data_IF_758507224686
#
_entry.id   IF_758507224686
#
_cell.length_a   1.000
_cell.length_b   1.000
_cell.length_c   1.000
_cell.angle_alpha   90.00
_cell.angle_beta   90.00
_cell.angle_gamma   90.00
#
_symmetry.space_group_name_H-M   'P 1'
#
loop_
_entity.id
_entity.type
_entity.pdbx_description
1 polymer ?
#
# COMPACT_ATOMS: atom_id res chain seq x y z
N UNK A 1 6.98 20.85 -9.81
CA UNK A 1 8.39 20.36 -8.42
C UNK A 1 7.79 19.25 -8.01
N UNK A 2 8.59 18.33 -7.71
CA UNK A 2 8.46 16.65 -7.13
C UNK A 2 8.35 17.70 -5.34
N UNK A 3 7.02 16.55 -5.13
CA UNK A 3 6.81 16.83 -3.57
C UNK A 3 7.68 15.66 -2.62
N UNK A 4 6.90 13.92 -3.48
CA UNK A 4 8.14 13.45 -2.71
C UNK A 4 9.41 12.87 -3.66
N UNK A 5 10.58 12.81 -3.18
CA UNK A 5 11.49 12.35 -3.86
C UNK A 5 12.61 11.16 -3.11
N UNK A 6 12.38 10.06 -3.88
CA UNK A 6 13.36 8.95 -3.34
C UNK A 6 14.67 9.04 -4.08
N UNK A 7 15.68 9.06 -3.76
CA UNK A 7 16.99 9.20 -4.08
C UNK A 7 18.19 8.16 -4.14
N UNK A 8 18.32 6.51 -4.26
CA UNK A 8 19.20 5.94 -4.64
C UNK A 8 19.08 5.06 -3.39
N UNK A 9 17.74 4.70 -3.36
CA UNK A 9 17.03 4.50 -1.35
C UNK A 9 17.41 2.42 -1.79
N UNK A 10 18.07 2.35 -1.01
CA UNK A 10 18.65 0.78 -0.74
C UNK A 10 18.29 0.58 0.45
N UNK A 11 17.71 -0.73 0.94
CA UNK A 11 17.35 -1.25 2.29
C UNK A 11 17.60 -2.80 2.19
N UNK A 12 18.60 -3.11 3.22
CA UNK A 12 18.94 -3.98 3.58
C UNK A 12 18.79 -4.77 5.24
N UNK A 13 18.39 -6.15 4.96
CA UNK A 13 18.20 -6.90 5.92
C UNK A 13 19.73 -7.86 6.42
N UNK A 14 20.17 -7.33 7.08
CA UNK A 14 21.60 -8.27 7.97
C UNK A 14 20.94 -9.60 8.68
N UNK A 15 20.40 -10.76 8.01
CA UNK A 15 20.41 -11.72 8.52
C UNK A 15 21.65 -12.82 9.22
N UNK A 16 21.54 -13.84 10.19
CA UNK A 16 22.81 -14.18 10.50
C UNK A 16 24.08 -14.73 9.59
N UNK A 17 23.42 -15.16 8.65
CA UNK A 17 24.13 -16.08 6.99
C UNK A 17 24.21 -14.90 6.16
N UNK A 18 23.38 -14.38 6.12
CA UNK A 18 23.29 -13.23 4.78
C UNK A 18 22.74 -11.77 4.63
N UNK A 19 23.05 -11.13 3.99
CA UNK A 19 22.29 -10.06 3.96
C UNK A 19 21.52 -9.88 2.59
N UNK A 20 19.92 -9.38 3.01
CA UNK A 20 19.17 -9.63 1.75
C UNK A 20 18.88 -7.95 1.82
N UNK A 21 18.73 -7.66 -0.27
CA UNK A 21 18.77 -6.42 -0.27
C UNK A 21 17.17 -6.31 -0.42
N UNK A 22 16.47 -5.68 0.34
CA UNK A 22 14.71 -5.76 -0.09
C UNK A 22 14.51 -4.62 -0.95
N UNK A 23 15.50 -3.60 -1.17
CA UNK A 23 15.16 -2.64 -2.64
C UNK A 23 16.83 -1.95 -2.17
N UNK A 24 17.08 -1.56 -3.68
CA UNK A 24 18.00 -1.50 -4.44
C UNK A 24 18.21 -0.60 -5.24
N UNK A 25 18.72 0.59 -4.41
CA UNK A 25 19.13 1.63 -5.58
C UNK A 25 17.67 2.39 -6.50
N UNK A 26 16.60 2.50 -5.63
CA UNK A 26 15.13 3.29 -5.92
C UNK A 26 15.34 4.66 -6.25
N UNK A 27 14.92 4.96 -7.24
CA UNK A 27 14.70 6.27 -7.53
C UNK A 27 12.98 6.63 -8.27
N UNK A 28 12.72 7.50 -7.68
CA UNK A 28 11.13 7.74 -7.75
C UNK A 28 10.60 8.92 -7.47
N UNK A 29 10.17 9.88 -8.36
CA UNK A 29 9.43 11.21 -8.02
C UNK A 29 8.25 11.36 -7.79
N UNK A 30 7.02 11.71 -7.19
CA UNK A 30 5.52 11.78 -7.07
C UNK A 30 5.54 13.42 -6.76
N UNK A 31 4.42 14.00 -7.97
CA UNK A 31 4.16 15.29 -7.92
C UNK A 31 2.76 15.04 -7.07
N UNK A 32 2.59 16.04 -6.21
CA UNK A 32 0.89 16.86 -5.96
C UNK A 32 0.01 16.82 -6.53
N UNK A 33 -1.23 15.56 -6.45
CA UNK A 33 -2.21 15.49 -7.21
C UNK A 33 -1.88 14.42 -7.68
N UNK A 34 -0.71 13.63 -8.36
CA UNK A 34 -0.38 12.38 -8.76
C UNK A 34 -0.62 11.01 -7.83
N UNK A 35 -1.08 10.22 -8.38
CA UNK A 35 -1.28 8.82 -8.00
C UNK A 35 0.13 7.96 -8.51
N UNK A 36 0.90 7.33 -8.05
CA UNK A 36 1.89 6.47 -8.64
C UNK A 36 1.84 5.38 -7.80
N UNK A 37 1.37 4.49 -9.04
CA UNK A 37 1.35 2.79 -8.60
C UNK A 37 2.92 2.18 -8.23
N UNK A 38 2.77 1.64 -7.49
CA UNK A 38 4.10 0.56 -7.15
C UNK A 38 3.69 -0.49 -7.37
N UNK A 39 4.04 -1.38 -8.11
CA UNK A 39 3.58 -3.10 -8.78
C UNK A 39 4.53 -3.67 -8.92
N UNK A 40 4.25 -5.10 -8.53
CA UNK A 40 5.37 -6.37 -8.72
C UNK A 40 4.79 -7.59 -7.73
N UNK A 41 5.50 -8.79 -7.95
CA UNK A 41 4.82 -9.99 -7.07
C UNK A 41 5.52 -9.62 -5.45
N UNK A 42 4.45 -10.54 -5.22
CA UNK A 42 4.70 -10.67 -3.55
C UNK A 42 6.13 -10.96 -3.40
N UNK A 43 6.83 -10.20 -2.25
CA UNK A 43 8.12 -10.40 -2.01
C UNK A 43 9.27 -9.23 -2.99
N UNK A 44 8.83 -8.56 -3.51
CA UNK A 44 9.38 -7.69 -4.55
C UNK A 44 9.87 -6.08 -3.76
N UNK A 45 9.62 -6.04 -2.90
CA UNK A 45 10.00 -4.93 -2.21
C UNK A 45 9.32 -3.85 -2.60
N UNK A 46 7.89 -3.76 -2.36
CA UNK A 46 6.99 -2.42 -2.59
C UNK A 46 6.88 -2.14 -0.91
N UNK A 47 6.31 -2.69 -0.08
CA UNK A 47 6.21 -2.71 1.17
C UNK A 47 7.17 -1.85 2.20
N UNK A 48 8.60 -2.48 1.68
CA UNK A 48 10.08 -2.15 2.28
C UNK A 48 10.33 -0.96 1.34
N UNK A 49 9.65 -0.31 0.50
CA UNK A 49 10.12 1.43 0.00
C UNK A 49 8.86 2.06 0.90
N UNK A 50 7.54 1.82 0.80
CA UNK A 50 6.69 2.15 1.42
C UNK A 50 6.65 2.29 3.03
N UNK A 51 7.27 1.50 4.00
CA UNK A 51 7.94 1.18 5.02
C UNK A 51 9.29 2.54 5.33
N UNK A 52 10.54 2.51 4.52
CA UNK A 52 11.05 3.31 4.39
C UNK A 52 10.76 4.65 4.61
N UNK A 53 9.56 5.09 3.40
CA UNK A 53 9.30 6.54 3.41
C UNK A 53 8.86 7.13 4.79
N UNK A 54 8.42 5.87 5.95
CA UNK A 54 7.88 6.60 7.41
C UNK A 54 8.77 5.87 8.15
N UNK A 55 10.16 5.64 7.72
CA UNK A 55 10.88 4.68 8.90
C UNK A 55 10.46 3.85 9.67
N UNK A 56 9.57 2.93 9.01
CA UNK A 56 9.11 1.89 9.90
C UNK A 56 9.56 0.62 9.64
N UNK A 57 10.68 0.39 9.22
CA UNK A 57 11.58 -0.84 8.72
C UNK A 57 11.65 -1.98 10.46
N UNK A 58 11.16 -3.17 10.19
CA UNK A 58 11.32 -3.87 11.15
C UNK A 58 12.68 -4.29 11.32
N UNK A 59 13.37 -4.74 12.55
CA UNK A 59 14.47 -4.92 12.30
C UNK A 59 14.64 -6.55 12.62
N UNK A 60 15.41 -6.99 11.87
CA UNK A 60 16.77 -6.19 11.40
C UNK A 60 17.20 -5.50 9.88
N UNK A 61 16.31 -5.07 9.50
CA UNK A 61 16.02 -4.00 8.34
C UNK A 61 16.74 -2.88 8.41
N UNK A 62 17.06 -1.99 7.77
CA UNK A 62 17.51 -0.70 7.81
C UNK A 62 17.58 0.30 6.61
N UNK A 63 17.74 1.31 6.28
CA UNK A 63 17.95 2.04 5.05
C UNK A 63 19.65 2.32 5.10
N UNK A 64 19.97 1.43 4.23
CA UNK A 64 21.57 1.58 3.63
C UNK A 64 22.59 2.43 3.05
N UNK A 65 21.55 3.23 2.43
CA UNK A 65 21.86 4.16 1.30
C UNK A 65 20.91 4.71 0.82
N UNK A 66 21.09 6.00 0.39
CA UNK A 66 19.68 7.02 -0.20
C UNK A 66 19.66 7.81 0.47
N UNK A 67 18.61 9.04 0.35
CA UNK A 67 17.99 9.74 1.04
C UNK A 67 16.40 9.76 0.17
N UNK A 68 15.70 10.43 1.52
CA UNK A 68 14.16 10.79 1.10
C UNK A 68 13.68 11.81 1.35
N UNK A 69 13.32 12.57 0.72
CA UNK A 69 12.85 14.20 0.80
C UNK A 69 10.98 13.80 0.69
N UNK A 70 10.42 14.93 1.56
CA UNK A 70 8.71 15.13 1.07
C UNK A 70 9.35 16.60 1.27
N UNK A 71 8.79 17.57 0.12
CA UNK A 71 9.26 18.62 0.03
C UNK A 71 10.87 19.14 -0.32
N UNK A 72 11.69 19.93 0.74
CA UNK A 72 12.69 20.11 1.21
C UNK A 72 13.59 19.63 2.48
N UNK A 73 12.31 18.74 2.81
CA UNK A 73 12.28 18.51 4.02
C UNK A 73 13.37 16.39 4.20
N UNK A 74 14.21 16.39 4.49
CA UNK A 74 14.96 15.21 4.60
C UNK A 74 14.18 14.35 5.06
N UNK A 75 13.65 13.27 5.21
CA UNK A 75 13.23 12.21 6.27
C UNK A 75 13.43 11.57 7.52
N UNK A 76 15.32 11.56 7.01
CA UNK A 76 16.05 10.44 7.52
C UNK A 76 16.84 11.10 8.27
N UNK A 77 17.12 12.56 7.83
CA UNK A 77 18.31 13.41 8.72
C UNK A 77 18.52 13.16 10.21
N UNK A 78 17.25 13.36 10.79
CA UNK A 78 16.90 12.97 12.43
C UNK A 78 15.56 12.40 12.36
N UNK A 79 15.48 11.76 13.57
CA UNK A 79 14.13 11.22 13.93
C UNK A 79 12.98 12.35 13.93
N UNK A 80 13.69 13.14 14.59
CA UNK A 80 12.49 14.59 14.74
C UNK A 80 11.76 14.46 13.88
N UNK A 81 12.27 14.81 12.47
CA UNK A 81 11.69 14.89 11.19
C UNK A 81 10.50 13.85 10.91
N UNK A 82 10.96 12.83 10.84
CA UNK A 82 9.65 11.72 10.85
C UNK A 82 8.68 12.01 11.65
N UNK A 83 9.41 11.48 12.93
CA UNK A 83 8.18 11.64 13.88
C UNK A 83 6.61 12.79 13.67
N UNK A 84 7.22 14.06 13.18
CA UNK A 84 6.90 15.23 12.94
C UNK A 84 5.65 15.15 11.78
N UNK A 85 6.56 14.47 10.85
CA UNK A 85 5.50 13.68 9.55
C UNK A 85 4.37 13.28 9.43
N UNK A 86 4.93 11.60 10.57
CA UNK A 86 4.14 10.76 10.75
C UNK A 86 2.48 11.25 11.45
N UNK A 87 1.57 11.05 10.44
CA UNK A 87 0.43 10.81 10.72
C UNK A 87 -0.32 12.48 10.48
N UNK A 88 0.67 13.59 10.77
CA UNK A 88 0.48 15.07 10.22
C UNK A 88 0.33 15.11 8.93
N UNK A 89 1.76 14.81 7.92
CA UNK A 89 2.17 15.13 6.47
C UNK A 89 1.85 13.98 5.83
N UNK A 90 1.95 12.71 6.12
CA UNK A 90 2.15 11.61 6.00
C UNK A 90 0.56 10.43 6.88
N UNK A 91 -0.17 9.99 5.76
CA UNK A 91 -1.01 9.29 6.12
C UNK A 91 -0.54 7.85 5.23
N UNK A 92 -1.07 6.66 6.51
CA UNK A 92 -0.58 4.93 6.08
C UNK A 92 -1.91 4.59 5.64
N UNK A 93 -2.15 3.60 4.91
CA UNK A 93 -3.39 2.70 4.81
C UNK A 93 -2.53 1.44 4.60
N UNK A 94 -2.79 0.58 5.83
CA UNK A 94 -1.97 -0.58 5.93
C UNK A 94 -3.10 -1.65 5.65
N UNK A 95 -2.36 -2.76 4.84
CA UNK A 95 -3.11 -4.01 3.88
C UNK A 95 -4.08 -4.51 4.50
N UNK A 96 -3.97 -4.49 6.18
CA UNK A 96 -4.80 -5.18 6.47
C UNK A 96 -6.22 -4.04 7.55
N UNK A 97 -7.44 -3.96 7.15
CA UNK A 97 -8.23 -2.87 8.11
C UNK A 97 -8.40 -3.53 9.27
N UNK A 98 -8.28 -5.21 9.73
CA UNK A 98 -9.07 -5.59 11.10
C UNK A 98 -8.03 -5.47 11.81
N UNK A 99 -6.17 -5.49 11.73
CA UNK A 99 -5.04 -5.18 12.21
C UNK A 99 -5.16 -3.63 13.06
N UNK A 100 -5.56 -2.51 11.54
CA UNK A 100 -5.48 -1.31 11.74
C UNK A 100 -6.08 -0.33 12.80
N UNK A 101 -7.33 -1.28 13.15
CA UNK A 101 -8.25 -0.68 14.38
C UNK A 101 -8.43 -1.63 15.25
N UNK A 102 -8.21 -0.75 16.31
CA UNK A 102 -8.50 -1.07 17.97
C UNK A 102 -9.40 -1.34 18.58
N UNK A 103 -9.92 -2.69 18.60
CA UNK A 103 -11.07 -3.49 18.26
C UNK A 103 -11.78 -3.08 19.78
N UNK A 104 -11.16 -2.33 20.60
CA UNK A 104 -11.77 -1.92 22.35
C UNK A 104 -12.04 -0.50 22.66
N UNK A 105 -12.09 0.05 21.42
CA UNK A 105 -12.00 1.38 21.22
C UNK A 105 -13.07 1.47 20.37
N UNK A 106 -13.77 2.68 20.67
CA UNK A 106 -15.20 3.15 19.28
C UNK A 106 -14.60 3.98 18.05
N UNK A 107 -15.07 3.99 17.11
CA UNK A 107 -14.13 4.37 15.76
C UNK A 107 -14.08 6.08 16.57
N UNK A 108 -15.02 6.81 16.95
CA UNK A 108 -14.85 7.72 17.40
C UNK A 108 -13.82 8.41 18.36
N UNK A 109 -13.97 7.51 18.99
CA UNK A 109 -12.49 7.46 20.27
C UNK A 109 -11.23 7.48 19.29
N UNK A 110 -11.24 6.43 18.60
CA UNK A 110 -9.37 6.64 17.57
C UNK A 110 -9.67 7.94 17.14
N UNK A 111 -10.50 8.62 16.42
CA UNK A 111 -10.26 9.22 15.30
C UNK A 111 -10.15 10.64 16.14
N UNK A 112 -10.72 10.68 17.19
CA UNK A 112 -10.81 12.11 18.14
C UNK A 112 -9.09 12.21 18.87
N UNK A 113 -8.70 10.71 19.14
CA UNK A 113 -7.16 10.48 19.72
C UNK A 113 -6.22 11.31 18.92
N UNK A 114 -6.48 10.27 17.46
CA UNK A 114 -5.39 10.66 16.55
C UNK A 114 -5.39 12.22 16.43
N UNK A 115 -6.54 12.92 16.44
CA UNK A 115 -6.97 14.37 15.77
C UNK A 115 -6.19 15.17 16.71
N UNK A 116 -6.50 14.55 17.93
CA UNK A 116 -5.90 15.39 19.10
C UNK A 116 -4.05 15.55 19.24
N UNK A 117 -4.11 14.29 18.96
CA UNK A 117 -2.22 13.95 19.18
C UNK A 117 -1.54 14.85 18.57
N UNK A 118 -2.12 14.59 16.80
CA UNK A 118 -1.45 15.69 15.61
C UNK A 118 -1.75 17.53 15.54
N UNK A 119 -3.30 17.59 15.78
CA UNK A 119 -3.74 19.08 15.79
C UNK A 119 -3.77 19.22 16.94
N UNK A 120 -3.70 20.61 17.62
CA UNK A 120 -3.99 21.18 18.89
C UNK A 120 -5.25 21.75 18.45
N UNK A 121 -6.67 20.58 18.73
CA UNK A 121 -8.20 20.92 18.68
C UNK A 121 -8.73 20.57 19.82
N UNK A 122 -9.60 21.15 20.81
CA UNK A 122 -11.14 20.96 21.74
C UNK A 122 -11.08 19.52 20.88
N UNK A 123 -11.86 18.89 22.15
CA UNK A 123 -12.24 17.64 21.91
C UNK A 123 -13.84 17.84 21.15
N UNK A 124 -14.57 18.62 21.35
CA UNK A 124 -15.85 19.35 20.33
C UNK A 124 -15.34 19.53 19.05
N UNK A 125 -14.17 20.31 18.55
CA UNK A 125 -13.90 20.48 17.56
C UNK A 125 -13.12 19.08 16.22
N UNK A 126 -12.40 18.21 17.58
CA UNK A 126 -11.95 16.90 16.81
C UNK A 126 -13.18 16.13 16.61
N UNK A 127 -14.48 15.77 17.40
CA UNK A 127 -15.62 15.56 17.25
C UNK A 127 -16.17 15.48 16.07
N UNK A 128 -16.21 17.11 15.80
CA UNK A 128 -17.10 17.61 14.50
C UNK A 128 -16.41 17.06 13.31
N UNK A 129 -14.82 17.55 13.87
CA UNK A 129 -13.87 16.78 12.83
C UNK A 129 -14.32 15.71 11.94
N UNK A 130 -14.19 14.92 12.72
CA UNK A 130 -14.08 12.94 12.78
C UNK A 130 -15.79 12.88 12.29
N UNK A 131 -16.77 13.81 12.30
CA UNK A 131 -17.77 13.05 11.96
C UNK A 131 -17.57 13.29 10.68
N UNK A 132 -17.71 14.60 10.27
CA UNK A 132 -17.16 14.66 8.81
C UNK A 132 -16.82 14.23 7.72
N UNK A 133 -15.50 13.76 8.47
CA UNK A 133 -14.88 12.89 7.66
C UNK A 133 -15.38 11.66 7.30
N UNK A 134 -16.05 11.19 8.09
CA UNK A 134 -17.22 9.83 8.57
C UNK A 134 -18.24 9.80 7.21
N UNK A 135 -18.40 11.19 7.21
CA UNK A 135 -19.49 11.28 6.09
C UNK A 135 -18.84 11.38 4.85
N UNK A 136 -17.78 11.72 4.50
CA UNK A 136 -16.82 12.05 3.41
C UNK A 136 -16.41 10.85 2.76
N UNK A 137 -15.93 10.15 3.51
CA UNK A 137 -15.78 8.63 3.21
C UNK A 137 -16.88 7.80 2.88
N UNK A 138 -18.17 8.14 3.47
CA UNK A 138 -19.35 7.67 2.20
C UNK A 138 -19.97 6.48 3.78
N UNK A 139 -19.41 6.82 4.58
CA UNK A 139 -20.52 5.85 6.46
C UNK A 139 -21.69 6.99 6.34
N UNK A 140 -23.16 5.92 6.43
CA UNK A 140 -23.92 6.31 6.31
C UNK A 140 -24.38 6.40 7.82
N UNK A 141 -24.87 7.64 8.23
CA UNK A 141 -25.34 8.01 9.89
C UNK A 141 -24.31 7.89 10.93
N UNK A 142 -23.62 9.05 10.13
CA UNK A 142 -21.79 9.06 10.85
C UNK A 142 -22.36 9.34 12.12
N UNK A 143 -22.95 9.77 12.66
CA UNK A 143 -23.33 10.60 13.73
C UNK A 143 -23.63 9.51 14.89
N UNK A 144 -24.63 8.47 14.82
CA UNK A 144 -24.59 7.71 14.87
C UNK A 144 -23.27 6.56 15.34
N UNK A 145 -23.19 5.97 14.23
CA UNK A 145 -21.40 5.18 13.62
C UNK A 145 -20.42 5.30 14.58
N UNK A 146 -20.88 6.68 14.67
CA UNK A 146 -19.21 7.30 15.73
C UNK A 146 -18.89 6.10 16.81
N UNK A 147 -19.78 6.38 17.41
CA UNK A 147 -19.82 5.52 18.67
C UNK A 147 -19.79 3.69 18.86
N UNK A 148 -19.67 3.39 17.76
CA UNK A 148 -19.95 1.88 17.16
C UNK A 148 -18.58 1.31 17.45
N UNK A 149 -18.10 -0.04 17.86
CA UNK A 149 -17.11 -0.41 17.61
C UNK A 149 -16.59 -0.76 16.24
N UNK A 150 -15.54 -0.89 15.98
CA UNK A 150 -14.92 -1.72 14.59
C UNK A 150 -15.91 -3.10 14.02
N UNK A 151 -16.08 -3.90 15.42
CA UNK A 151 -16.88 -5.39 14.81
C UNK A 151 -18.37 -5.23 14.47
N UNK A 152 -18.50 -4.09 14.91
CA UNK A 152 -19.91 -3.81 14.29
C UNK A 152 -19.94 -3.42 12.54
N UNK A 153 -18.90 -3.19 12.38
CA UNK A 153 -18.62 -2.49 11.03
C UNK A 153 -18.41 -4.04 9.90
N UNK A 154 -19.15 -3.61 8.32
CA UNK A 154 -18.83 -4.17 7.48
C UNK A 154 -17.13 -4.60 7.47
N UNK A 155 -16.47 -5.07 6.15
CA UNK A 155 -15.02 -5.02 5.47
C UNK A 155 -14.81 -3.70 4.99
N UNK A 156 -15.56 -3.40 3.56
CA UNK A 156 -15.59 -2.28 3.24
C UNK A 156 -15.94 -0.78 4.30
N UNK A 157 -16.81 -0.88 5.46
CA UNK A 157 -17.28 0.22 6.47
C UNK A 157 -15.74 0.62 7.17
N UNK A 158 -15.33 -0.87 7.87
CA UNK A 158 -13.80 -0.64 7.93
C UNK A 158 -12.61 0.01 7.41
N UNK A 159 -12.66 -0.55 6.07
CA UNK A 159 -11.47 0.49 5.65
C UNK A 159 -11.95 1.62 5.22
N UNK A 160 -13.58 1.98 4.80
CA UNK A 160 -13.60 3.92 4.60
C UNK A 160 -13.03 4.08 5.92
N UNK A 161 -13.09 3.94 7.32
CA UNK A 161 -13.06 4.42 8.97
C UNK A 161 -10.72 4.23 8.71
N UNK A 162 -10.61 3.34 8.31
CA UNK A 162 -9.32 3.34 8.48
C UNK A 162 -8.58 4.25 7.06
N UNK A 163 -9.27 4.79 6.19
CA UNK A 163 -9.07 5.85 5.19
C UNK A 163 -9.28 6.97 6.11
N UNK A 164 -10.64 7.15 6.76
CA UNK A 164 -10.69 8.30 7.51
C UNK A 164 -9.41 8.95 8.59
N UNK A 165 -8.90 7.68 9.64
CA UNK A 165 -7.78 7.77 10.23
C UNK A 165 -6.69 8.01 9.41
N UNK A 166 -6.39 7.80 8.04
CA UNK A 166 -5.23 8.20 7.08
C UNK A 166 -5.48 9.93 6.88
N UNK A 167 -6.69 10.33 7.03
CA UNK A 167 -6.81 11.13 6.25
C UNK A 167 -7.08 12.74 7.41
N UNK A 168 -7.41 11.96 8.66
CA UNK A 168 -7.83 12.99 9.66
C UNK A 168 -7.22 13.76 9.66
N UNK A 169 -5.46 14.16 9.92
CA UNK A 169 -4.97 15.09 10.00
C UNK A 169 -4.29 16.02 8.46
N UNK A 170 -5.22 15.84 7.64
CA UNK A 170 -4.92 16.18 6.40
C UNK A 170 -3.19 16.02 5.57
N UNK A 171 -3.26 14.99 5.87
CA UNK A 171 -1.83 14.83 4.98
C UNK A 171 -1.60 15.64 3.68
N UNK A 172 -0.46 15.38 3.05
CA UNK A 172 -0.06 16.22 1.93
C UNK A 172 0.56 14.33 1.28
N UNK A 173 0.77 13.61 1.86
CA UNK A 173 0.64 11.93 1.44
C UNK A 173 0.45 11.29 1.41
N UNK A 174 -0.31 10.59 1.05
CA UNK A 174 -1.01 9.33 1.19
C UNK A 174 -0.23 7.92 0.55
N UNK A 175 -0.04 7.10 1.66
CA UNK A 175 0.56 5.87 0.99
C UNK A 175 -0.34 4.72 1.08
N UNK A 176 -0.61 3.82 0.52
CA UNK A 176 -1.66 2.64 0.58
C UNK A 176 -1.26 1.35 -0.05
N UNK A 177 -0.67 0.89 0.99
CA UNK A 177 -0.42 -0.99 0.84
C UNK A 177 -1.78 -1.84 0.73
N UNK A 178 -1.92 -2.04 -0.49
CA UNK A 178 -3.25 -3.30 -0.31
C UNK A 178 -4.10 -2.52 -0.56
N UNK A 179 -4.77 -1.40 -0.10
CA UNK A 179 -5.57 -0.80 0.26
C UNK A 179 -7.13 -1.51 -0.15
N UNK A 180 -7.31 -2.88 -0.96
CA UNK A 180 -8.27 -3.32 -1.38
C UNK A 180 -8.67 -4.58 -1.07
N UNK A 181 -6.78 -5.27 -1.09
CA UNK A 181 -7.02 -6.76 -0.51
C UNK A 181 -8.12 -7.25 0.37
N UNK A 182 -8.50 -8.30 0.18
CA UNK A 182 -9.86 -9.23 1.07
C UNK A 182 -11.15 -8.34 1.49
N UNK A 183 -11.51 -7.46 -0.06
CA UNK A 183 -12.76 -6.78 -0.47
C UNK A 183 -13.36 -7.36 -1.46
N UNK A 184 -14.84 -7.12 -1.85
CA UNK A 184 -15.47 -7.65 -3.02
C UNK A 184 -14.91 -6.71 -3.92
N UNK A 185 -15.29 -6.90 -5.40
CA UNK A 185 -15.02 -6.09 -6.58
C UNK A 185 -16.09 -4.94 -6.36
N UNK A 186 -16.99 -5.23 -6.02
CA UNK A 186 -18.17 -3.68 -5.58
C UNK A 186 -17.54 -2.83 -5.03
N UNK A 187 -17.14 -3.39 -3.56
CA UNK A 187 -16.33 -2.48 -3.04
C UNK A 187 -14.94 -1.96 -3.06
N UNK A 188 -14.52 -2.97 -3.70
CA UNK A 188 -12.87 -2.44 -4.15
C UNK A 188 -13.34 -1.26 -5.24
N UNK A 189 -14.50 -1.06 -5.99
CA UNK A 189 -14.06 0.12 -6.78
C UNK A 189 -14.72 1.04 -6.41
N UNK A 190 -15.55 0.92 -5.34
CA UNK A 190 -15.79 2.40 -4.19
C UNK A 190 -14.73 2.58 -3.71
N UNK A 191 -13.72 1.99 -3.14
CA UNK A 191 -12.42 2.95 -2.33
C UNK A 191 -11.40 3.36 -3.46
N UNK A 192 -11.05 2.61 -4.24
CA UNK A 192 -10.47 2.94 -5.50
C UNK A 192 -11.09 4.59 -5.96
N UNK A 193 -11.71 4.56 -6.12
CA UNK A 193 -13.07 6.21 -6.60
C UNK A 193 -12.76 7.12 -5.47
N UNK A 194 -12.96 6.39 -4.43
CA UNK A 194 -12.98 7.15 -3.18
C UNK A 194 -11.49 8.27 -3.05
N UNK A 195 -10.45 6.82 -3.12
CA UNK A 195 -8.59 7.61 -3.00
C UNK A 195 -8.82 8.41 -4.04
N UNK A 196 -9.12 8.16 -5.35
CA UNK A 196 -9.14 9.60 -6.77
C UNK A 196 -10.22 10.80 -6.62
N UNK A 197 -11.01 10.39 -5.68
CA UNK A 197 -12.03 11.71 -5.67
C UNK A 197 -10.78 12.63 -4.61
N UNK A 198 -10.33 12.03 -3.80
CA UNK A 198 -9.86 12.65 -2.20
C UNK A 198 -8.39 12.87 -2.76
N UNK A 199 -7.76 12.44 -3.97
CA UNK A 199 -6.40 12.82 -4.02
C UNK A 199 -6.90 14.36 -5.45
N UNK A 200 -7.84 14.15 -5.84
CA UNK A 200 -8.18 15.68 -6.84
C UNK A 200 -8.29 16.67 -5.88
N UNK A 201 -9.81 16.23 -4.88
CA UNK A 201 -10.01 17.69 -3.99
C UNK A 201 -8.70 18.04 -3.19
N UNK A 202 -8.43 17.33 -2.71
CA UNK A 202 -7.28 17.56 -1.49
C UNK A 202 -5.64 17.62 -2.20
N UNK A 203 -5.43 17.54 -3.22
CA UNK A 203 -4.23 17.81 -3.94
C UNK A 203 -3.08 16.85 -3.19
N UNK A 204 -3.37 15.93 -3.11
CA UNK A 204 -2.76 14.43 -2.44
C UNK A 204 -1.88 14.27 -3.24
N UNK A 205 -0.86 13.83 -3.05
CA UNK A 205 0.71 12.89 -3.53
C UNK A 205 0.21 11.25 -3.05
N UNK A 206 0.18 10.50 -3.89
CA UNK A 206 -0.27 9.21 -2.83
C UNK A 206 0.47 7.71 -3.85
N UNK A 207 1.09 7.43 -3.22
CA UNK A 207 1.40 5.71 -3.72
C UNK A 207 0.55 4.44 -3.62
N UNK A 208 0.25 4.12 -4.48
CA UNK A 208 -0.91 3.17 -4.68
C UNK A 208 0.25 2.13 -4.90
N UNK A 209 0.30 1.15 -3.44
CA UNK A 209 0.71 -0.28 -3.65
C UNK A 209 -0.18 -1.19 -3.84
N UNK A 210 -0.13 -2.02 -5.16
CA UNK A 210 -0.80 -3.37 -4.70
C UNK A 210 0.12 -4.69 -6.20
N UNK A 211 -0.43 -5.33 -6.36
CA UNK A 211 -0.32 -6.52 -7.32
C UNK A 211 -0.88 -6.72 -8.17
N UNK A 212 -2.61 -5.80 -8.72
CA UNK A 212 -3.42 -5.85 -9.31
C UNK A 212 -3.28 -5.25 -10.31
N UNK A 213 -3.30 -4.92 -11.48
CA UNK A 213 -2.49 -4.31 -12.93
C UNK A 213 -4.04 -3.75 -13.21
N UNK A 214 -5.28 -4.55 -13.32
CA UNK A 214 -6.44 -4.01 -13.24
C UNK A 214 -6.73 -2.23 -12.06
N UNK A 215 -6.20 -2.80 -10.98
CA UNK A 215 -6.17 -1.94 -9.85
C UNK A 215 -5.52 -0.19 -10.76
N UNK A 216 -4.42 -1.12 -10.97
CA UNK A 216 -3.48 0.31 -11.88
C UNK A 216 -3.89 0.62 -13.14
N UNK A 217 -4.41 0.03 -14.08
CA UNK A 217 -5.25 0.62 -14.94
C UNK A 217 -6.16 1.83 -14.54
N UNK A 218 -6.82 1.44 -13.96
CA UNK A 218 -7.99 2.57 -13.58
C UNK A 218 -7.67 3.85 -12.67
N UNK A 219 -6.42 3.19 -11.76
CA UNK A 219 -6.51 4.51 -10.96
C UNK A 219 -4.91 5.09 -11.05
N UNK A 220 -4.19 4.99 -11.71
CA UNK A 220 -2.95 5.37 -11.20
C UNK A 220 -2.37 6.50 -12.99
N UNK A 221 -1.63 7.68 -12.30
CA UNK A 221 -1.14 8.08 -13.56
C UNK A 221 0.55 7.58 -14.28
N UNK A 222 0.74 7.39 -13.00
CA UNK A 222 2.27 6.55 -13.73
C UNK A 222 2.51 5.46 -12.74
N UNK A 223 3.60 4.38 -12.93
CA UNK A 223 3.82 3.23 -12.45
C UNK A 223 5.22 3.20 -12.45
N UNK A 224 5.42 2.71 -10.72
CA UNK A 224 6.62 1.99 -11.30
C UNK A 224 6.69 0.40 -10.75
N UNK A 225 7.42 -0.07 -11.53
CA UNK A 225 7.21 -2.09 -11.56
C UNK A 225 8.41 -2.62 -10.56
N UNK A 226 8.27 -2.83 -10.11
CA UNK A 226 9.42 -3.37 -8.74
C UNK A 226 9.57 -5.42 -8.96
N UNK A 227 11.09 -5.94 -9.40
CA UNK A 227 11.00 -7.19 -9.57
C UNK A 227 12.67 -7.03 -8.11
N UNK A 228 12.28 -8.46 -7.05
CA UNK A 228 13.65 -8.84 -6.86
C UNK A 228 14.41 -7.17 -5.81
N UNK A 229 13.77 -6.51 -5.25
CA UNK A 229 14.39 -5.13 -4.84
C UNK A 229 14.70 -4.02 -5.65
N UNK A 230 14.65 -3.98 -6.58
CA UNK A 230 14.95 -3.46 -8.16
C UNK A 230 13.68 -2.34 -9.09
N UNK A 231 14.03 -1.26 -9.21
CA UNK A 231 13.03 -0.51 -9.99
C UNK A 231 13.31 -1.14 -11.83
N UNK A 232 12.26 -2.05 -11.91
CA UNK A 232 12.67 -2.39 -13.69
C UNK A 232 12.31 -1.27 -14.28
N UNK A 233 10.82 -0.78 -13.94
CA UNK A 233 10.73 -0.13 -15.38
C UNK A 233 9.83 1.24 -14.98
N UNK A 234 9.67 2.25 -14.84
CA UNK A 234 8.74 3.31 -14.77
C UNK A 234 8.39 4.80 -15.74
N UNK A 235 7.40 4.55 -15.68
CA UNK A 235 6.50 5.07 -16.84
C UNK A 235 5.23 5.30 -16.69
N UNK A 236 4.33 6.61 -17.78
CA UNK A 236 2.88 6.40 -17.41
C UNK A 236 2.40 5.38 -17.73
N UNK A 237 1.05 5.22 -16.69
CA UNK A 237 -0.06 3.88 -16.74
C UNK A 237 0.05 3.62 -18.36
N UNK A 238 -0.50 3.95 -18.83
CA UNK A 238 -0.56 4.13 -20.38
C UNK A 238 0.51 3.09 -21.11
N UNK A 239 1.86 4.10 -20.89
CA UNK A 239 2.74 3.23 -21.37
C UNK A 239 3.51 1.66 -21.29
N UNK A 240 3.04 1.70 -19.67
CA UNK A 240 3.49 0.50 -19.13
C UNK A 240 2.26 -0.55 -19.38
N UNK A 241 0.87 0.12 -19.47
CA UNK A 241 -0.07 -1.14 -20.27
C UNK A 241 -0.24 -1.22 -21.55
N UNK A 242 0.37 -0.54 -22.61
CA UNK A 242 0.19 -0.73 -24.03
C UNK A 242 1.79 -0.74 -24.58
N UNK A 243 2.62 -0.47 -24.06
CA UNK A 243 3.84 -0.43 -24.80
C UNK A 243 5.43 -0.82 -23.54
N UNK A 244 5.31 -2.24 -22.62
CA UNK A 244 5.96 -2.37 -21.50
C UNK A 244 7.61 -2.52 -22.13
N UNK A 245 8.72 -1.92 -21.97
CA UNK A 245 10.01 -2.34 -22.29
C UNK A 245 10.69 -3.71 -21.75
N UNK A 246 10.37 -3.74 -20.55
CA UNK A 246 11.04 -4.81 -19.98
C UNK A 246 9.98 -6.00 -19.56
N UNK A 247 10.71 -7.42 -20.07
CA UNK A 247 10.35 -8.89 -20.45
C UNK A 247 9.34 -8.87 -19.09
N UNK A 248 9.66 -8.36 -17.91
CA UNK A 248 9.14 -8.55 -16.86
C UNK A 248 7.63 -7.84 -16.93
N UNK A 249 7.66 -6.93 -17.56
CA UNK A 249 6.44 -5.63 -17.23
C UNK A 249 5.49 -6.43 -18.42
N UNK A 250 5.98 -6.57 -19.49
CA UNK A 250 5.71 -7.56 -20.21
C UNK A 250 4.33 -8.47 -19.90
N UNK A 251 5.61 -9.85 -18.86
CA UNK A 251 4.55 -10.84 -18.21
C UNK A 251 3.49 -10.37 -17.09
N UNK A 252 3.72 -9.69 -16.57
CA UNK A 252 3.14 -8.75 -15.44
C UNK A 252 1.53 -8.15 -15.93
N UNK A 253 1.86 -7.72 -17.45
CA UNK A 253 0.65 -7.22 -18.00
C UNK A 253 -0.37 -8.17 -18.82
N UNK A 254 0.58 -9.23 -19.49
CA UNK A 254 -0.14 -9.84 -19.97
C UNK A 254 -1.32 -11.27 -18.86
N UNK A 255 -0.67 -10.90 -17.37
CA UNK A 255 -1.35 -11.67 -16.49
C UNK A 255 -2.65 -11.50 -16.36
N UNK A 256 -3.21 -10.14 -16.78
CA UNK A 256 -4.15 -9.50 -16.56
C UNK A 256 -5.26 -9.81 -17.84
N UNK A 257 -6.60 -10.65 -17.30
CA UNK A 257 -7.48 -11.55 -18.14
C UNK A 257 -8.32 -9.90 -18.58
N UNK A 258 -7.93 -10.06 -20.45
CA UNK A 258 -8.52 -8.89 -21.37
C UNK A 258 -10.11 -8.63 -20.86
N UNK A 259 -10.58 -8.24 -20.42
CA UNK A 259 -12.32 -7.49 -20.26
C UNK A 259 -13.32 -7.88 -20.98
N UNK A 260 -13.04 -8.00 -22.18
CA UNK A 260 -13.44 -8.27 -23.49
C UNK A 260 -13.12 -9.85 -24.17
N UNK A 261 -12.78 -10.57 -23.62
CA UNK A 261 -12.63 -11.87 -24.48
C UNK A 261 -12.30 -13.36 -23.57
N UNK A 262 -13.32 -14.38 -23.84
CA UNK A 262 -13.33 -15.68 -23.43
C UNK A 262 -12.08 -15.96 -23.63
N UNK A 263 -11.08 -16.06 -22.51
CA UNK A 263 -10.21 -16.72 -22.41
C UNK A 263 -10.45 -18.28 -22.54
N UNK A 264 -9.65 -19.01 -23.83
CA UNK A 264 -9.58 -20.27 -23.59
C UNK A 264 -8.72 -21.09 -22.80
N UNK A 265 -7.72 -20.73 -22.17
CA UNK A 265 -6.49 -20.84 -21.26
C UNK A 265 -5.68 -19.76 -21.09
N UNK A 266 -4.78 -19.65 -20.03
CA UNK A 266 -4.49 -19.06 -19.44
C UNK A 266 -2.68 -19.90 -19.74
N UNK A 267 -1.67 -18.48 -20.20
CA UNK A 267 -0.67 -18.63 -20.40
C UNK A 267 0.36 -19.28 -19.32
N UNK A 268 0.79 -20.33 -18.84
CA UNK A 268 1.58 -20.28 -17.72
C UNK A 268 3.11 -19.89 -17.86
N UNK A 269 3.39 -19.03 -17.60
CA UNK A 269 4.21 -18.35 -17.50
C UNK A 269 5.86 -19.43 -16.79
N UNK A 270 6.38 -19.98 -17.68
CA UNK A 270 7.42 -21.00 -17.40
C UNK A 270 7.97 -19.87 -15.44
N UNK A 271 8.17 -20.54 -14.66
CA UNK A 271 8.84 -19.51 -14.19
C UNK A 271 10.40 -20.30 -14.14
N UNK A 272 11.72 -19.43 -14.51
CA UNK A 272 13.39 -19.98 -14.33
C UNK A 272 13.18 -20.61 -13.44
N UNK A 273 13.41 -22.13 -13.04
CA UNK A 273 13.71 -22.85 -12.34
C UNK A 273 15.04 -22.48 -11.25
N UNK A 274 14.97 -22.18 -10.33
CA UNK A 274 15.70 -21.56 -9.16
C UNK A 274 15.37 -23.22 -8.80
N UNK A 275 16.36 -23.62 -8.73
CA UNK A 275 16.47 -25.60 -7.68
C UNK A 275 15.87 -25.55 -6.40
N UNK A 276 15.78 -24.33 -5.87
CA UNK A 276 14.87 -24.66 -4.38
C UNK A 276 13.70 -24.78 -4.15
N UNK A 277 12.86 -24.91 -6.12
CA UNK A 277 11.60 -25.13 -5.38
C UNK A 277 11.31 -26.44 -5.95
N UNK A 278 12.15 -27.06 -6.26
CA UNK A 278 12.20 -29.09 -6.67
C UNK A 278 12.04 -29.21 -5.33
N UNK A 279 12.30 -28.96 -4.41
CA UNK A 279 12.81 -29.65 -3.03
C UNK A 279 11.48 -29.33 -2.35
N UNK A 280 10.87 -28.28 -2.64
CA UNK A 280 9.78 -27.87 -1.57
C UNK A 280 8.45 -28.87 -2.56
N UNK A 281 8.14 -29.03 -3.63
CA UNK A 281 7.50 -29.60 -4.22
C UNK A 281 7.37 -31.27 -3.79
N UNK A 282 8.96 -31.72 -3.89
CA UNK A 282 9.17 -33.46 -3.25
C UNK A 282 8.39 -33.17 -2.08
N UNK A 283 8.53 -32.44 -0.80
CA UNK A 283 8.21 -32.90 0.25
C UNK A 283 6.76 -32.74 0.41
N UNK A 284 6.06 -32.06 -0.30
CA UNK A 284 4.66 -31.63 -0.43
C UNK A 284 3.98 -32.97 -0.77
N UNK A 285 4.83 -33.76 -1.95
CA UNK A 285 3.97 -34.79 -2.58
C UNK A 285 4.40 -36.02 -1.94
N UNK A 286 5.20 -35.73 -1.07
CA UNK A 286 5.44 -36.67 -0.17
C UNK A 286 4.56 -36.65 1.22
N UNK A 287 3.77 -35.70 1.38
CA UNK A 287 2.96 -35.55 2.11
C UNK A 287 1.33 -35.77 1.91
N UNK A 288 1.38 -35.37 1.08
CA UNK A 288 0.16 -35.86 0.02
C UNK A 288 -0.34 -37.33 0.44
N UNK A 289 1.05 -38.22 -0.18
CA UNK A 289 0.24 -39.64 -0.54
C UNK A 289 0.77 -40.17 0.89
N UNK A 290 1.25 -39.19 2.36
CA UNK A 290 1.21 -40.16 3.42
C UNK A 290 0.29 -40.02 4.47
N UNK A 291 -0.93 -38.79 3.97
CA UNK A 291 -2.55 -38.84 4.49
C UNK A 291 -3.53 -39.76 3.15
N UNK A 292 -2.81 -40.43 1.95
CA UNK A 292 -4.11 -41.41 1.49
C UNK A 292 -3.78 -42.65 2.18
N UNK A 293 -2.52 -43.03 2.71
CA UNK A 293 -2.34 -44.28 3.35
C UNK A 293 -2.66 -44.62 4.48
N UNK A 294 -3.55 -43.46 5.36
CA UNK A 294 -4.18 -43.50 6.95
C UNK A 294 -5.39 -43.52 6.86
N UNK A 295 -6.26 -43.90 5.86
CA UNK A 295 -7.81 -43.67 5.56
C UNK A 295 -8.18 -45.24 4.87
N UNK A 296 -7.34 -46.27 4.89
CA UNK A 296 -7.94 -47.80 5.32
C UNK A 296 -7.50 -48.34 6.04
#
# INVERSE_FOLDING_TARGET
MSFLKIQNLSVDYKLRKETVHAAKDINIEIKRGEIVGLVGESGSGKSTVANAIIDLIDEPGKVSEGSIYLSDINIHENKKNILSLRGKKIGFIFQDPQTSLNPILTIGQQLIETIQTHLNLSNSKAKEKAINLLKEVGIKDAEKRFNDYPHQFSGGMRQRVVISLSLCCEPELLIADEPTTALDVSIQSQILELIKKLTKERNLAVILITHDMGVIAETTNRVAVMKNGNLVELGTTKQILTEPKETYTKSLVSSVPPTNKKISRFKIIEKESNNQENINLKILNRWNKREILKKD
#
